data_IF_351476254721
#
_entry.id   IF_351476254721
#
_cell.length_a   1.000
_cell.length_b   1.000
_cell.length_c   1.000
_cell.angle_alpha   90.00
_cell.angle_beta   90.00
_cell.angle_gamma   90.00
#
_symmetry.space_group_name_H-M   'P 1'
#
loop_
_entity.id
_entity.type
_entity.pdbx_description
1 polymer ?
#
# COMPACT_ATOMS: atom_id res chain seq x y z
N UNK A 1 8.34 0.16 25.89
CA UNK A 1 8.91 -0.04 24.58
C UNK A 1 8.95 1.76 24.03
N UNK A 2 9.97 1.86 23.08
CA UNK A 2 9.56 2.77 22.92
C UNK A 2 8.07 2.70 21.37
N UNK A 3 7.83 4.29 21.83
CA UNK A 3 6.56 4.00 20.92
C UNK A 3 6.94 4.24 19.25
N UNK A 4 8.07 4.75 19.20
CA UNK A 4 8.76 4.85 17.60
C UNK A 4 9.06 3.64 17.46
N UNK A 5 9.83 2.92 17.57
CA UNK A 5 10.29 1.71 17.06
C UNK A 5 8.83 0.95 17.13
N UNK A 6 7.84 0.82 18.41
CA UNK A 6 6.71 0.37 17.97
C UNK A 6 5.85 0.35 16.62
N UNK A 7 5.92 1.58 16.25
CA UNK A 7 5.06 2.17 15.25
C UNK A 7 5.71 1.56 13.85
N UNK A 8 7.43 1.62 14.12
CA UNK A 8 8.22 1.23 12.65
C UNK A 8 7.63 -0.12 12.18
N UNK A 9 7.82 -0.77 13.51
CA UNK A 9 7.29 -2.60 13.75
C UNK A 9 6.20 -2.48 13.15
N UNK A 10 5.47 -1.40 12.49
CA UNK A 10 3.98 -1.70 11.83
C UNK A 10 4.62 -2.26 9.97
N UNK A 11 5.18 -1.31 9.24
CA UNK A 11 5.43 -1.43 7.98
C UNK A 11 6.61 -2.41 7.32
N UNK A 12 7.59 -3.05 8.83
CA UNK A 12 8.80 -2.94 8.34
C UNK A 12 8.37 -5.08 8.46
N UNK A 13 7.44 -5.54 9.10
CA UNK A 13 7.51 -7.16 8.57
C UNK A 13 7.11 -7.80 7.45
N UNK A 14 6.04 -6.50 6.75
CA UNK A 14 5.63 -7.31 5.30
C UNK A 14 7.21 -6.81 4.70
N UNK A 15 7.52 -5.77 4.69
CA UNK A 15 8.89 -5.97 3.77
C UNK A 15 9.61 -7.12 3.76
N UNK A 16 10.55 -7.09 4.88
CA UNK A 16 11.14 -8.13 5.02
C UNK A 16 10.57 -9.38 4.78
N UNK A 17 9.13 -9.94 5.08
CA UNK A 17 8.19 -11.17 4.42
C UNK A 17 8.89 -11.08 3.22
N UNK A 18 8.39 -9.91 2.13
CA UNK A 18 8.67 -9.91 0.51
C UNK A 18 9.96 -10.40 0.56
N UNK A 19 10.87 -9.48 1.35
CA UNK A 19 12.21 -10.07 0.59
C UNK A 19 12.80 -11.60 0.94
N UNK A 20 12.59 -11.57 2.07
CA UNK A 20 12.46 -13.25 2.38
C UNK A 20 11.84 -14.27 1.48
N UNK A 21 10.95 -13.91 1.37
CA UNK A 21 10.13 -14.69 0.03
C UNK A 21 11.13 -14.79 -1.36
N UNK A 22 11.36 -13.55 -2.00
CA UNK A 22 11.80 -13.54 -3.09
C UNK A 22 13.03 -14.16 -3.19
N UNK A 23 13.72 -13.79 -2.06
CA UNK A 23 15.30 -14.30 -2.25
C UNK A 23 15.63 -15.78 -1.34
N UNK A 24 14.70 -16.19 -0.51
CA UNK A 24 15.01 -17.96 0.10
C UNK A 24 13.97 -19.03 0.01
N UNK A 25 12.72 -18.29 0.32
CA UNK A 25 11.75 -19.47 0.52
C UNK A 25 10.73 -19.40 -1.16
N UNK A 26 10.98 -18.88 -1.83
CA UNK A 26 10.29 -18.58 -3.16
C UNK A 26 9.76 -20.39 -3.77
N UNK A 27 10.49 -21.37 -3.42
CA UNK A 27 10.30 -22.90 -3.81
C UNK A 27 9.77 -23.44 -2.66
N UNK A 28 9.28 -23.19 -1.18
CA UNK A 28 8.32 -23.44 -0.77
C UNK A 28 7.25 -22.99 -0.05
N UNK A 29 6.26 -23.10 -0.96
CA UNK A 29 5.00 -22.83 -0.67
C UNK A 29 4.37 -22.47 0.67
N UNK A 30 4.63 -23.24 1.52
CA UNK A 30 4.22 -23.76 2.97
C UNK A 30 4.97 -22.66 4.00
N UNK A 31 6.19 -22.20 3.49
CA UNK A 31 7.28 -21.39 4.11
C UNK A 31 6.67 -19.60 3.67
N UNK A 32 6.46 -19.77 2.39
CA UNK A 32 6.36 -18.28 1.69
C UNK A 32 4.96 -17.63 2.28
N UNK A 33 3.57 -18.55 2.86
CA UNK A 33 2.36 -18.13 3.13
C UNK A 33 2.62 -18.06 4.42
N UNK A 34 3.14 -18.55 5.34
CA UNK A 34 3.80 -18.72 6.59
C UNK A 34 4.19 -17.29 7.08
N UNK A 35 5.32 -16.55 6.38
CA UNK A 35 6.17 -16.14 6.60
C UNK A 35 4.89 -14.50 6.56
N UNK A 36 4.31 -14.92 5.63
CA UNK A 36 3.36 -13.49 4.79
C UNK A 36 2.77 -13.16 6.14
N UNK A 37 1.97 -14.57 6.46
CA UNK A 37 0.83 -14.56 7.42
C UNK A 37 1.62 -13.86 8.77
N UNK A 38 2.50 -14.92 9.00
CA UNK A 38 3.39 -14.37 10.36
C UNK A 38 3.45 -12.84 10.74
N UNK A 39 4.40 -12.29 9.46
CA UNK A 39 4.49 -11.13 9.35
C UNK A 39 3.48 -9.74 9.44
N UNK A 40 2.55 -10.14 8.56
CA UNK A 40 1.09 -9.65 8.94
C UNK A 40 0.42 -9.74 10.66
N UNK A 41 0.53 -11.26 11.08
CA UNK A 41 0.03 -10.87 12.23
C UNK A 41 0.76 -9.50 13.04
N UNK A 42 2.09 -9.95 13.11
CA UNK A 42 3.06 -8.91 13.56
C UNK A 42 2.77 -7.50 13.50
N UNK A 43 2.68 -7.21 12.16
CA UNK A 43 1.78 -5.63 11.85
C UNK A 43 1.12 -5.58 12.77
N UNK A 44 -0.23 -6.41 12.57
CA UNK A 44 -1.48 -6.40 13.24
C UNK A 44 -1.46 -6.07 14.73
N UNK A 45 -0.39 -7.06 15.46
CA UNK A 45 -0.08 -6.83 17.02
C UNK A 45 0.36 -5.54 17.24
N UNK A 46 0.93 -5.34 16.69
CA UNK A 46 1.77 -3.31 16.88
C UNK A 46 0.70 -2.88 16.46
N UNK A 47 0.04 -2.92 15.31
CA UNK A 47 -1.37 -1.73 14.72
C UNK A 47 -2.09 -1.98 16.12
N UNK A 48 -2.36 -3.07 16.87
CA UNK A 48 -3.73 -2.62 17.51
C UNK A 48 -2.63 -2.31 19.24
N UNK A 49 -1.84 -2.40 19.26
CA UNK A 49 -0.70 -2.10 20.71
C UNK A 49 -0.78 -0.51 20.47
N UNK A 50 -0.29 0.43 19.22
CA UNK A 50 -0.43 1.25 19.31
C UNK A 50 -2.15 2.56 18.91
N UNK A 51 -3.10 1.42 18.34
CA UNK A 51 -4.22 2.06 18.14
C UNK A 51 -4.61 2.12 19.79
N UNK A 52 -4.76 1.03 20.86
CA UNK A 52 -5.11 1.45 22.10
C UNK A 52 -4.56 2.48 22.63
N UNK A 53 -3.10 2.19 22.61
CA UNK A 53 -2.32 3.46 23.19
C UNK A 53 -3.00 4.83 22.45
N UNK A 54 -3.56 5.31 21.48
CA UNK A 54 -3.37 6.24 20.92
C UNK A 54 -5.01 6.61 21.54
N UNK A 55 -6.16 5.60 21.38
CA UNK A 55 -7.39 5.72 21.79
C UNK A 55 -7.42 6.70 23.77
N UNK A 56 -6.55 6.37 24.28
CA UNK A 56 -5.74 6.45 25.84
C UNK A 56 -5.39 8.18 25.71
N UNK A 57 -5.18 8.90 24.58
CA UNK A 57 -4.56 9.70 24.31
C UNK A 57 -5.81 10.89 24.27
N UNK A 58 -5.94 11.68 25.18
CA UNK A 58 -6.81 13.34 25.34
C UNK A 58 -6.47 14.02 24.08
N UNK A 59 -4.74 14.37 24.25
CA UNK A 59 -4.22 15.67 23.28
C UNK A 59 -3.72 14.69 21.74
N UNK A 60 -3.97 13.43 21.66
CA UNK A 60 -3.48 12.97 20.34
C UNK A 60 -3.24 14.05 18.97
N UNK A 61 -4.42 14.87 18.87
CA UNK A 61 -4.54 15.67 17.57
C UNK A 61 -3.49 16.65 17.95
N UNK A 62 -2.81 17.50 18.38
CA UNK A 62 -1.97 17.93 18.85
C UNK A 62 -0.71 18.23 19.17
N UNK A 63 -0.51 16.45 20.03
CA UNK A 63 0.78 15.68 19.49
C UNK A 63 0.65 13.97 19.61
N UNK A 64 0.89 13.93 18.29
CA UNK A 64 0.82 12.66 17.71
C UNK A 64 1.24 11.34 17.86
N UNK A 65 1.48 10.11 17.98
CA UNK A 65 2.76 9.26 17.96
C UNK A 65 3.81 9.42 17.34
N UNK A 66 5.19 8.97 17.66
CA UNK A 66 6.09 8.56 16.77
C UNK A 66 6.94 9.78 16.06
N UNK A 67 6.89 10.70 16.68
CA UNK A 67 7.37 11.70 16.00
C UNK A 67 9.12 12.20 15.98
N UNK A 68 9.53 11.19 17.17
CA UNK A 68 10.68 11.72 17.40
C UNK A 68 12.08 10.82 16.59
N UNK A 69 11.76 9.58 15.87
CA UNK A 69 12.56 8.51 15.46
C UNK A 69 12.30 9.15 13.72
N UNK A 70 13.13 9.90 13.35
CA UNK A 70 13.09 10.25 11.98
C UNK A 70 14.99 9.51 11.40
N UNK A 71 14.46 8.97 10.13
CA UNK A 71 15.58 8.52 9.38
C UNK A 71 15.88 9.66 8.32
N UNK A 72 17.86 9.97 8.35
CA UNK A 72 17.96 10.87 6.97
C UNK A 72 17.92 10.14 5.97
N UNK A 73 17.31 10.65 4.76
CA UNK A 73 16.98 9.86 3.78
C UNK A 73 17.67 10.61 2.62
N UNK A 74 17.46 12.02 1.89
CA UNK A 74 17.64 12.58 1.05
C UNK A 74 18.56 13.62 0.74
N UNK A 75 19.85 13.71 0.92
CA UNK A 75 20.13 14.82 1.21
C UNK A 75 19.56 16.15 -0.27
N UNK A 76 19.73 17.24 0.38
CA UNK A 76 18.98 18.03 -0.73
C UNK A 76 19.65 19.64 -0.22
N UNK A 77 20.71 19.92 -1.10
CA UNK A 77 21.92 20.67 -0.86
C UNK A 77 22.10 20.68 0.53
N UNK A 78 21.88 21.79 1.58
CA UNK A 78 21.97 22.07 2.92
C UNK A 78 21.10 21.42 3.74
N UNK A 79 19.88 20.83 3.11
CA UNK A 79 18.26 20.01 3.91
C UNK A 79 18.75 18.87 3.24
N UNK A 80 17.99 18.04 4.59
CA UNK A 80 17.81 16.46 4.22
C UNK A 80 16.70 16.25 4.24
N UNK A 81 15.78 15.53 3.54
CA UNK A 81 14.74 15.32 3.88
C UNK A 81 14.70 13.55 4.69
N UNK A 82 13.80 13.37 5.52
CA UNK A 82 13.40 12.64 7.26
C UNK A 82 12.51 11.67 6.28
N UNK A 83 12.60 10.05 6.57
CA UNK A 83 11.71 9.66 6.56
C UNK A 83 11.11 9.46 7.99
N UNK A 84 9.81 9.52 8.22
CA UNK A 84 9.74 9.81 9.86
C UNK A 84 8.26 8.99 9.84
N UNK A 85 7.95 8.63 11.12
CA UNK A 85 6.42 8.18 11.22
C UNK A 85 5.45 9.08 12.30
N UNK A 86 4.37 9.14 12.18
CA UNK A 86 3.56 9.49 13.17
C UNK A 86 1.89 8.52 13.31
N UNK A 87 1.21 8.92 14.53
CA UNK A 87 -0.13 8.47 14.54
C UNK A 87 -0.82 9.60 15.03
N UNK A 88 -1.53 10.00 14.17
CA UNK A 88 -3.00 10.82 14.59
C UNK A 88 -4.09 10.13 14.94
N UNK A 89 -5.33 10.83 15.34
CA UNK A 89 -6.29 10.52 15.68
C UNK A 89 -7.01 9.63 14.22
N UNK A 90 -6.64 10.31 12.82
CA UNK A 90 -7.16 9.68 11.85
C UNK A 90 -6.82 8.30 11.21
N UNK A 91 -5.20 8.33 11.42
CA UNK A 91 -4.46 7.52 11.06
C UNK A 91 -4.94 6.17 12.07
N UNK A 92 -4.55 6.37 13.36
CA UNK A 92 -5.26 5.57 14.41
C UNK A 92 -6.35 4.29 13.90
N UNK A 93 -7.84 5.01 13.26
CA UNK A 93 -8.83 4.78 13.52
C UNK A 93 -8.43 3.86 11.73
N UNK A 94 -7.77 4.48 10.64
CA UNK A 94 -7.74 3.71 9.39
C UNK A 94 -6.59 2.68 9.80
N UNK A 95 -5.57 2.63 10.81
CA UNK A 95 -4.42 1.85 10.75
C UNK A 95 -5.32 0.40 11.58
N UNK A 96 -6.09 0.77 12.43
CA UNK A 96 -6.98 -0.61 13.04
C UNK A 96 -7.85 -1.15 11.77
N UNK A 97 -8.65 -0.90 10.99
CA UNK A 97 -9.19 -1.64 9.93
C UNK A 97 -8.08 -2.08 8.63
N UNK A 98 -7.29 -1.20 8.49
CA UNK A 98 -6.47 -1.52 7.69
C UNK A 98 -5.95 -2.86 8.35
N UNK A 99 -5.08 -2.96 9.47
CA UNK A 99 -4.90 -3.69 9.49
C UNK A 99 -5.46 -5.71 9.94
N UNK A 100 -6.70 -5.16 10.35
CA UNK A 100 -7.80 -6.35 10.75
C UNK A 100 -7.90 -6.80 8.97
N UNK A 101 -7.85 -5.99 7.88
CA UNK A 101 -7.89 -6.08 6.83
C UNK A 101 -7.05 -6.83 6.04
N UNK A 102 -6.01 -6.52 5.86
CA UNK A 102 -4.78 -7.21 6.15
C UNK A 102 -4.47 -8.56 6.32
N UNK A 103 -4.56 -8.87 7.74
CA UNK A 103 -4.56 -10.21 8.07
C UNK A 103 -5.21 -11.38 7.39
N UNK A 104 -6.85 -10.62 7.51
CA UNK A 104 -7.72 -11.86 7.08
C UNK A 104 -7.87 -11.65 5.64
N UNK A 105 -7.35 -11.13 4.56
CA UNK A 105 -6.74 -11.46 3.30
C UNK A 105 -5.66 -12.29 3.10
N UNK A 106 -4.44 -12.16 4.09
CA UNK A 106 -3.82 -13.26 3.95
C UNK A 106 -3.73 -14.42 4.42
N UNK A 107 -4.79 -14.72 5.20
CA UNK A 107 -5.39 -15.75 5.76
C UNK A 107 -5.80 -16.40 4.88
N UNK A 108 -6.78 -15.89 4.14
CA UNK A 108 -8.21 -15.91 3.02
C UNK A 108 -7.30 -16.36 1.94
N UNK A 109 -6.46 -15.99 1.56
CA UNK A 109 -5.30 -16.08 0.54
C UNK A 109 -4.77 -17.26 0.34
N UNK A 110 -4.49 -18.13 1.44
CA UNK A 110 -4.16 -19.90 1.40
C UNK A 110 -5.13 -20.72 1.06
N UNK A 111 -6.22 -20.35 1.39
CA UNK A 111 -7.55 -21.22 0.40
C UNK A 111 -7.76 -20.39 -0.98
N UNK A 112 -7.96 -19.28 -1.17
CA UNK A 112 -8.46 -18.81 -2.72
C UNK A 112 -6.92 -19.10 -3.68
N UNK A 113 -5.88 -19.57 -3.18
CA UNK A 113 -4.54 -20.48 -4.40
C UNK A 113 -4.89 -21.19 -3.79
N UNK A 114 -5.94 -22.43 -3.56
CA UNK A 114 -5.83 -23.89 -3.29
C UNK A 114 -4.77 -24.36 -2.83
N UNK A 115 -4.44 -23.90 -1.92
CA UNK A 115 -2.95 -24.74 -0.63
C UNK A 115 -3.30 -26.12 -0.79
N UNK A 116 -2.68 -27.23 -0.67
CA UNK A 116 -2.94 -28.46 -0.29
C UNK A 116 -3.08 -29.05 -1.65
N UNK A 117 -3.77 -28.94 -2.74
CA UNK A 117 -4.28 -29.37 -3.22
C UNK A 117 -3.17 -29.84 -4.67
N UNK A 118 -3.97 -30.79 -5.52
CA UNK A 118 -2.66 -31.18 -6.43
C UNK A 118 -2.12 -30.01 -7.65
N UNK A 119 -0.63 -29.76 -8.17
CA UNK A 119 -0.68 -29.69 -9.02
C UNK A 119 -1.46 -29.97 -10.53
N UNK A 120 -2.12 -29.07 -11.07
CA UNK A 120 -2.93 -28.92 -12.57
C UNK A 120 -1.94 -29.59 -13.54
N UNK A 121 -2.82 -30.71 -14.06
CA UNK A 121 -2.30 -31.47 -14.86
C UNK A 121 -1.87 -30.41 -16.89
N UNK A 122 -2.70 -29.35 -16.71
CA UNK A 122 -2.40 -28.44 -17.59
C UNK A 122 -1.29 -26.69 -17.15
N UNK A 123 -1.74 -26.83 -16.21
CA UNK A 123 -0.86 -25.63 -15.34
C UNK A 123 -0.01 -24.81 -15.61
N UNK A 124 0.05 -23.67 -16.33
CA UNK A 124 1.24 -22.87 -16.79
C UNK A 124 1.76 -21.46 -15.94
N UNK A 125 2.71 -21.19 -15.33
CA UNK A 125 2.86 -20.12 -14.56
C UNK A 125 2.38 -19.02 -15.94
N UNK A 126 1.56 -18.08 -15.05
CA UNK A 126 0.83 -16.99 -15.57
C UNK A 126 -0.31 -16.88 -16.58
N UNK A 127 -0.98 -17.96 -16.06
CA UNK A 127 -2.31 -18.40 -16.69
C UNK A 127 -3.37 -18.97 -14.86
N UNK A 128 -4.20 -18.63 -14.96
CA UNK A 128 -5.16 -19.30 -14.31
C UNK A 128 -4.97 -20.81 -13.65
N UNK A 129 -5.03 -21.20 -12.39
CA UNK A 129 -5.16 -22.74 -12.39
C UNK A 129 -6.18 -23.27 -13.20
N UNK A 130 -6.34 -24.32 -13.68
CA UNK A 130 -7.41 -25.34 -14.77
C UNK A 130 -7.82 -26.40 -13.81
N UNK A 131 -7.34 -26.63 -12.91
CA UNK A 131 -7.54 -27.63 -12.08
C UNK A 131 -6.74 -29.25 -12.65
N UNK A 132 -7.12 -29.98 -11.67
CA UNK A 132 -6.22 -31.33 -11.71
C UNK A 132 -7.38 -32.64 -11.86
N UNK A 133 -6.50 -33.66 -12.94
CA UNK A 133 -7.39 -34.83 -12.96
C UNK A 133 -6.94 -35.84 -11.23
N UNK A 134 -7.82 -36.50 -10.63
CA UNK A 134 -7.47 -37.20 -9.33
C UNK A 134 -8.42 -38.52 -9.32
N UNK A 135 -7.67 -39.53 -9.65
CA UNK A 135 -8.32 -41.11 -10.01
C UNK A 135 -8.73 -41.35 -8.31
N UNK A 136 -9.89 -41.60 -8.11
CA UNK A 136 -10.53 -42.24 -6.72
C UNK A 136 -11.12 -43.38 -7.52
N UNK A 137 -10.92 -44.39 -6.49
CA UNK A 137 -11.24 -45.97 -7.07
C UNK A 137 -11.30 -46.12 -8.59
N UNK A 138 -10.35 -45.66 -9.54
CA UNK A 138 -10.73 -45.83 -10.63
C UNK A 138 -11.39 -45.04 -11.75
N UNK A 139 -12.27 -44.00 -11.31
CA UNK A 139 -12.74 -42.72 -11.67
C UNK A 139 -11.78 -41.66 -11.91
N UNK A 140 -11.86 -41.05 -12.43
CA UNK A 140 -11.11 -39.52 -13.10
C UNK A 140 -12.16 -38.27 -12.20
N UNK A 141 -11.35 -37.69 -10.89
CA UNK A 141 -12.31 -36.32 -10.79
C UNK A 141 -11.65 -35.22 -10.49
N UNK A 142 -12.39 -34.26 -11.03
CA UNK A 142 -11.49 -32.87 -11.23
C UNK A 142 -11.59 -32.16 -10.22
N UNK A 143 -10.93 -31.94 -9.34
CA UNK A 143 -10.22 -30.67 -8.27
C UNK A 143 -9.93 -29.87 -8.66
N UNK A 144 -10.12 -27.95 -7.99
CA UNK A 144 -9.19 -27.57 -8.27
C UNK A 144 -7.70 -27.55 -7.78
N UNK A 145 -6.80 -27.05 -8.67
CA UNK A 145 -5.21 -27.07 -8.82
C UNK A 145 -4.56 -25.95 -7.76
N UNK A 146 -3.70 -26.49 -7.52
CA UNK A 146 -2.48 -24.97 -6.41
C UNK A 146 -1.82 -23.83 -7.51
N UNK A 147 -2.55 -23.10 -7.22
CA UNK A 147 -2.25 -21.67 -8.04
C UNK A 147 -0.19 -22.17 -7.88
N UNK A 148 0.10 -21.56 -9.44
CA UNK A 148 1.79 -22.29 -10.02
C UNK A 148 2.70 -21.47 -9.52
N UNK A 149 2.46 -20.62 -9.09
CA UNK A 149 2.97 -18.84 -9.26
C UNK A 149 2.78 -18.70 -7.20
N UNK A 150 2.28 -18.78 -6.66
CA UNK A 150 1.84 -19.08 -5.42
C UNK A 150 2.30 -18.43 -4.45
N UNK A 151 4.06 -18.62 -4.01
CA UNK A 151 4.76 -17.78 -2.96
C UNK A 151 5.31 -16.03 -3.79
N UNK A 152 5.35 -16.33 -5.14
CA UNK A 152 4.86 -14.59 -5.84
C UNK A 152 3.86 -13.59 -5.44
N UNK A 153 2.47 -14.76 -5.81
CA UNK A 153 1.53 -13.96 -5.00
C UNK A 153 1.62 -13.48 -3.37
N UNK A 154 2.33 -14.28 -2.51
CA UNK A 154 2.49 -13.69 -1.14
C UNK A 154 3.82 -12.81 -0.70
N UNK A 155 4.63 -12.80 -1.99
CA UNK A 155 5.60 -11.51 -2.12
C UNK A 155 5.04 -10.20 -2.51
N UNK A 156 4.35 -10.33 -3.24
CA UNK A 156 3.31 -9.57 -3.89
C UNK A 156 2.37 -8.38 -3.26
N UNK A 157 1.34 -9.29 -2.33
CA UNK A 157 0.90 -8.84 -1.50
C UNK A 157 1.34 -8.29 0.19
N UNK A 158 2.80 -8.94 0.24
CA UNK A 158 3.40 -8.58 1.26
C UNK A 158 4.32 -7.10 1.26
N UNK A 159 4.62 -7.24 -0.01
CA UNK A 159 5.37 -5.64 -0.60
C UNK A 159 3.68 -4.51 -0.59
N UNK A 160 2.78 -4.92 -1.49
CA UNK A 160 1.51 -4.12 -1.23
C UNK A 160 1.39 -3.58 0.54
N UNK A 161 1.09 -4.60 1.33
CA UNK A 161 1.49 -4.35 2.40
C UNK A 161 2.06 -3.13 3.04
N UNK A 162 3.30 -3.71 2.98
CA UNK A 162 4.09 -2.55 3.74
C UNK A 162 3.96 -1.39 3.06
N UNK A 163 3.11 -1.12 1.82
CA UNK A 163 3.24 0.22 1.40
C UNK A 163 2.14 1.04 1.89
N UNK A 164 1.20 -0.17 2.00
CA UNK A 164 -0.32 0.26 2.64
C UNK A 164 -0.02 0.66 4.27
N UNK A 165 0.51 0.03 4.70
CA UNK A 165 1.04 0.17 6.58
C UNK A 165 1.78 1.72 6.53
N UNK A 166 3.02 1.88 5.63
CA UNK A 166 3.70 3.27 5.47
C UNK A 166 2.84 4.10 5.10
N UNK A 167 2.05 4.09 4.08
CA UNK A 167 1.25 5.41 3.69
C UNK A 167 0.67 5.85 4.95
N UNK A 168 0.07 5.07 5.73
CA UNK A 168 -0.83 5.30 7.34
C UNK A 168 -0.01 5.78 7.93
N UNK A 169 1.06 5.32 8.02
CA UNK A 169 2.04 5.83 9.70
C UNK A 169 3.02 6.64 9.28
N UNK A 170 3.19 7.69 8.08
CA UNK A 170 3.72 8.28 7.65
C UNK A 170 3.60 9.80 8.27
N UNK A 171 4.96 10.72 8.13
CA UNK A 171 4.89 11.94 8.82
C UNK A 171 5.00 13.12 7.68
N UNK A 172 5.18 12.50 6.41
CA UNK A 172 5.07 13.67 5.58
C UNK A 172 4.52 13.35 4.31
N UNK A 173 4.45 13.84 3.20
CA UNK A 173 3.87 13.83 1.95
C UNK A 173 4.77 13.10 1.01
N UNK A 174 6.11 13.15 0.96
CA UNK A 174 7.39 12.36 0.18
C UNK A 174 7.03 11.07 0.38
N UNK A 175 6.91 10.80 1.42
CA UNK A 175 7.08 9.29 2.24
C UNK A 175 5.87 8.59 1.77
N UNK A 176 4.49 9.62 1.91
CA UNK A 176 3.27 9.05 1.69
C UNK A 176 3.04 8.77 0.44
N UNK A 177 3.71 10.34 -0.71
CA UNK A 177 4.29 9.63 -2.03
C UNK A 177 4.69 8.32 -2.46
N UNK A 178 5.77 8.16 -2.12
CA UNK A 178 6.71 6.96 -2.19
C UNK A 178 5.60 5.54 -1.63
N UNK A 179 5.27 5.38 -1.33
CA UNK A 179 4.53 4.25 -0.56
C UNK A 179 3.27 4.10 -1.71
N UNK A 180 2.78 5.10 -2.05
CA UNK A 180 1.55 5.28 -2.93
C UNK A 180 1.85 4.86 -3.97
N UNK A 181 3.40 4.69 -4.84
CA UNK A 181 3.58 4.74 -5.88
C UNK A 181 4.17 2.88 -5.77
N UNK A 182 4.41 2.93 -4.73
CA UNK A 182 5.08 0.82 -4.21
C UNK A 182 3.60 -0.02 -4.13
N UNK A 183 2.57 1.35 -3.70
CA UNK A 183 0.70 0.62 -3.97
C UNK A 183 0.57 0.32 -5.16
N UNK A 184 0.98 1.10 -6.17
CA UNK A 184 0.54 1.28 -7.44
C UNK A 184 1.41 0.24 -8.10
N UNK A 185 2.42 0.23 -8.30
CA UNK A 185 3.61 -1.02 -8.33
C UNK A 185 2.98 -2.12 -8.03
N UNK A 186 2.98 -2.51 -7.04
CA UNK A 186 1.93 -4.04 -6.28
C UNK A 186 0.41 -3.99 -6.94
N UNK A 187 0.00 -2.89 -7.53
CA UNK A 187 -1.35 -2.90 -7.96
C UNK A 187 -1.27 -3.91 -9.50
N UNK A 188 -0.58 -2.88 -10.11
CA UNK A 188 -0.07 -3.67 -11.78
C UNK A 188 0.15 -5.62 -11.66
N UNK A 189 1.38 -5.17 -10.88
CA UNK A 189 2.09 -6.68 -10.66
C UNK A 189 0.43 -7.75 -10.03
N UNK A 190 -0.28 -7.46 -9.34
CA UNK A 190 -1.45 -8.28 -9.10
C UNK A 190 -2.40 -8.21 -10.00
N UNK A 191 -2.64 -7.13 -10.72
CA UNK A 191 -3.86 -6.94 -11.81
C UNK A 191 -3.05 -8.11 -13.10
N UNK A 192 -1.76 -8.03 -13.27
CA UNK A 192 -1.57 -8.63 -14.43
C UNK A 192 -0.69 -9.85 -13.78
N UNK A 193 -1.09 -10.41 -12.83
CA UNK A 193 -0.27 -11.59 -11.83
C UNK A 193 -0.53 -12.90 -13.14
N UNK A 194 -1.65 -13.11 -13.65
CA UNK A 194 -1.54 -14.33 -14.76
C UNK A 194 -1.85 -13.00 -16.06
N UNK A 195 0.13 -12.99 -16.42
CA UNK A 195 0.57 -12.48 -16.90
C UNK A 195 0.41 -12.71 -18.74
N UNK A 196 0.41 -14.66 -18.97
CA UNK A 196 0.25 -14.86 -20.19
C UNK A 196 -1.30 -14.78 -20.56
N UNK A 197 -2.06 -14.50 -20.03
CA UNK A 197 -3.12 -13.80 -20.54
C UNK A 197 -3.42 -12.66 -20.53
N UNK A 198 -3.95 -12.65 -22.26
CA UNK A 198 -3.59 -11.23 -22.16
C UNK A 198 -4.79 -10.18 -22.05
N UNK A 199 -6.23 -10.71 -21.61
CA UNK A 199 -6.75 -9.34 -20.66
C UNK A 199 -6.57 -9.33 -19.38
N UNK A 200 -5.96 -9.52 -18.69
CA UNK A 200 -4.79 -9.50 -17.83
C UNK A 200 -3.81 -8.51 -17.41
N UNK A 201 -3.09 -8.61 -18.83
CA UNK A 201 -1.98 -7.75 -19.55
C UNK A 201 -3.02 -6.29 -19.50
N UNK A 202 -3.21 -6.18 -20.39
CA UNK A 202 -4.02 -4.82 -21.12
C UNK A 202 -4.94 -4.50 -19.55
N UNK A 203 -5.68 -5.33 -18.76
CA UNK A 203 -6.15 -4.81 -17.53
C UNK A 203 -5.09 -3.76 -16.93
N UNK A 204 -3.85 -4.83 -16.43
CA UNK A 204 -2.81 -4.14 -15.72
C UNK A 204 -2.66 -2.71 -16.14
N UNK A 205 -2.19 -2.60 -17.90
CA UNK A 205 -1.61 -1.70 -18.24
C UNK A 205 -2.67 -0.41 -18.29
N UNK A 206 -3.85 -1.06 -18.19
CA UNK A 206 -4.85 0.20 -18.28
C UNK A 206 -5.07 0.99 -17.01
N UNK A 207 -4.54 -0.40 -15.89
CA UNK A 207 -4.97 0.46 -14.48
C UNK A 207 -3.96 1.19 -13.67
N UNK A 208 -2.50 1.12 -14.39
CA UNK A 208 -1.12 1.84 -14.22
C UNK A 208 -1.36 2.92 -14.92
N UNK A 209 -1.55 3.07 -15.89
CA UNK A 209 -2.08 4.45 -16.52
C UNK A 209 -2.74 5.22 -16.50
N UNK A 210 -3.91 5.10 -16.08
CA UNK A 210 -5.01 5.74 -15.77
C UNK A 210 -4.49 6.20 -14.02
N UNK A 211 -4.23 5.29 -13.21
CA UNK A 211 -3.98 5.86 -11.97
C UNK A 211 -2.71 6.56 -12.02
N UNK A 212 -2.14 6.78 -13.04
CA UNK A 212 -0.94 7.66 -13.08
C UNK A 212 -0.84 8.91 -13.74
N UNK A 213 -1.74 9.51 -14.36
CA UNK A 213 -2.92 10.38 -14.52
C UNK A 213 -3.21 11.31 -13.38
N UNK A 214 -3.66 10.64 -12.22
CA UNK A 214 -3.97 11.41 -10.91
C UNK A 214 -2.58 11.17 -10.07
N UNK A 215 -1.62 10.65 -9.94
CA UNK A 215 -0.16 10.83 -9.51
C UNK A 215 0.37 11.97 -9.66
N UNK A 216 0.43 12.47 -11.18
CA UNK A 216 1.36 13.67 -11.55
C UNK A 216 0.50 14.68 -10.93
N UNK A 217 -0.38 15.29 -11.24
CA UNK A 217 -1.27 15.98 -10.46
C UNK A 217 -0.92 16.02 -8.94
N UNK A 218 -1.21 14.84 -7.78
CA UNK A 218 -0.26 14.66 -6.77
C UNK A 218 0.68 15.51 -7.02
N UNK A 219 1.67 14.85 -7.22
CA UNK A 219 3.31 15.18 -7.60
C UNK A 219 3.69 17.09 -7.85
N UNK A 220 2.86 17.74 -8.65
CA UNK A 220 2.68 19.12 -8.70
C UNK A 220 2.25 19.69 -7.52
N UNK A 221 1.28 18.87 -7.13
CA UNK A 221 0.86 20.15 -6.00
C UNK A 221 1.57 19.80 -5.13
N UNK A 222 2.71 18.89 -4.57
CA UNK A 222 3.72 19.01 -3.46
C UNK A 222 4.43 19.10 -3.64
N UNK A 223 5.12 19.29 -5.19
CA UNK A 223 6.21 20.12 -5.79
C UNK A 223 6.22 21.76 -5.31
N UNK A 224 4.60 22.78 -5.74
CA UNK A 224 4.23 23.75 -5.21
C UNK A 224 4.11 23.61 -4.12
N UNK A 225 3.67 22.75 -3.02
CA UNK A 225 3.32 23.42 -1.17
C UNK A 225 5.22 23.11 -1.30
N UNK A 226 5.97 22.57 -1.69
CA UNK A 226 7.33 22.70 -1.32
C UNK A 226 7.68 23.91 -1.28
N UNK A 227 7.74 24.25 -2.89
CA UNK A 227 8.30 25.37 -3.31
C UNK A 227 7.98 26.59 -2.82
N UNK A 228 6.51 26.59 -1.78
CA UNK A 228 5.50 27.86 -0.91
C UNK A 228 6.67 27.43 0.15
N UNK A 229 6.60 26.37 1.02
CA UNK A 229 6.50 26.31 2.65
C UNK A 229 7.92 25.97 2.76
N UNK A 230 8.74 25.71 1.50
CA UNK A 230 10.08 24.54 2.33
C UNK A 230 10.52 23.63 2.94
N UNK A 231 8.89 22.61 2.93
CA UNK A 231 8.80 21.34 3.86
C UNK A 231 7.65 20.79 3.33
N UNK A 232 7.48 19.60 3.39
CA UNK A 232 6.48 18.60 3.35
C UNK A 232 6.29 17.72 4.66
N UNK A 233 6.44 18.15 5.68
CA UNK A 233 6.03 17.60 6.78
C UNK A 233 4.93 17.89 6.95
N UNK A 234 4.01 17.06 7.88
CA UNK A 234 2.81 17.33 7.91
C UNK A 234 2.53 18.37 9.99
N UNK A 235 3.36 18.24 10.54
CA UNK A 235 3.26 19.10 11.73
C UNK A 235 3.60 20.63 11.38
N UNK A 236 5.22 20.71 10.65
CA UNK A 236 5.40 22.18 9.99
C UNK A 236 4.35 22.35 9.48
N UNK A 237 3.86 22.21 8.46
CA UNK A 237 2.85 22.80 7.88
C UNK A 237 1.44 23.15 8.38
N UNK A 238 1.00 22.26 9.47
CA UNK A 238 -0.30 22.42 10.03
C UNK A 238 -0.31 22.99 11.28
N UNK A 239 1.02 22.84 11.71
CA UNK A 239 0.81 23.59 13.26
C UNK A 239 0.95 24.74 13.15
N UNK A 240 1.65 25.64 12.11
CA UNK A 240 2.03 27.26 11.52
C UNK A 240 1.10 28.04 10.92
N UNK A 241 0.60 28.61 11.63
CA UNK A 241 -0.42 29.76 11.33
C UNK A 241 -0.03 30.77 10.16
N UNK A 242 1.13 31.08 10.47
CA UNK A 242 1.43 32.30 9.16
C UNK A 242 1.92 30.88 7.83
N UNK A 243 2.11 30.05 7.91
CA UNK A 243 2.05 29.31 6.70
C UNK A 243 0.54 28.49 5.98
N UNK A 244 -0.37 28.40 7.04
CA UNK A 244 -1.52 28.16 6.38
C UNK A 244 -2.32 29.60 6.19
N UNK A 245 -2.36 30.49 6.93
CA UNK A 245 -2.56 31.90 6.39
C UNK A 245 -1.84 32.74 5.11
N UNK A 246 -0.69 32.45 4.79
CA UNK A 246 0.04 32.87 3.39
C UNK A 246 -0.99 31.65 2.70
N UNK A 247 -1.13 30.34 2.53
CA UNK A 247 -1.41 29.38 1.42
C UNK A 247 -2.72 29.63 1.41
N UNK A 248 -4.01 30.12 2.34
CA UNK A 248 -4.91 30.39 2.35
C UNK A 248 -5.57 31.99 2.09
N UNK A 249 -4.88 33.00 1.90
CA UNK A 249 -4.84 34.45 1.62
C UNK A 249 -4.12 34.80 0.08
N UNK A 250 -3.29 34.06 -0.07
CA UNK A 250 -2.75 34.51 -1.53
C UNK A 250 -3.39 33.78 -2.54
N UNK A 251 -3.96 34.26 -3.71
CA UNK A 251 -3.86 34.16 -5.09
C UNK A 251 -3.06 33.20 -5.68
N UNK A 252 -3.17 32.11 -6.73
CA UNK A 252 -2.70 31.13 -7.24
C UNK A 252 -2.75 31.67 -8.34
N UNK A 253 -1.78 31.38 -9.23
CA UNK A 253 -1.63 32.21 -10.94
C UNK A 253 -3.01 31.57 -11.87
N UNK A 254 -3.53 30.54 -11.56
CA UNK A 254 -4.52 29.73 -12.27
C UNK A 254 -5.80 30.01 -11.33
N UNK A 255 -7.11 29.80 -11.97
CA UNK A 255 -8.28 29.43 -11.76
C UNK A 255 -9.46 31.29 -10.61
N UNK A 256 -7.89 31.73 -10.41
CA UNK A 256 -8.51 32.89 -9.15
C UNK A 256 -8.69 31.95 -7.83
N UNK A 257 -8.28 30.55 -7.70
CA UNK A 257 -8.36 30.44 -6.46
C UNK A 257 -6.81 30.30 -5.48
N UNK A 258 -7.11 30.96 -4.02
CA UNK A 258 -6.14 30.50 -3.35
C UNK A 258 -4.97 29.60 -3.60
N UNK A 259 -3.72 29.33 -3.06
CA UNK A 259 -2.86 28.47 -2.94
C UNK A 259 -3.52 27.07 -2.21
N UNK A 260 -3.89 27.28 -1.29
CA UNK A 260 -4.21 26.05 -0.32
C UNK A 260 -5.43 25.32 -1.18
N UNK A 261 -6.67 25.87 -2.31
CA UNK A 261 -7.47 25.34 -2.90
C UNK A 261 -6.65 25.01 -4.33
N UNK A 262 -5.62 25.41 -4.77
CA UNK A 262 -5.19 24.89 -6.11
C UNK A 262 -4.18 23.64 -5.33
N UNK A 263 -3.62 23.48 -4.82
CA UNK A 263 -2.79 22.82 -3.89
C UNK A 263 -3.44 21.22 -3.50
N UNK A 264 -4.55 21.78 -3.05
CA UNK A 264 -5.61 20.33 -2.08
C UNK A 264 -6.48 19.98 -3.24
N UNK A 265 -6.34 20.61 -4.69
CA UNK A 265 -7.08 20.07 -5.63
C UNK A 265 -6.39 19.23 -6.27
N UNK A 266 -4.98 19.88 -6.63
CA UNK A 266 -4.41 18.47 -7.34
C UNK A 266 -3.46 17.47 -6.22
N UNK A 267 -3.20 17.55 -5.06
CA UNK A 267 -3.40 16.36 -4.52
C UNK A 267 -4.23 15.13 -4.63
N UNK A 268 -5.73 15.98 -4.00
CA UNK A 268 -7.19 15.23 -4.32
C UNK A 268 -6.91 14.71 -6.27
N UNK A 269 -6.42 15.10 -6.52
CA UNK A 269 -6.46 13.86 -7.96
C UNK A 269 -5.67 12.96 -7.71
N UNK A 270 -4.89 12.81 -7.17
CA UNK A 270 -3.92 11.32 -6.57
C UNK A 270 -5.65 10.46 -6.22
N UNK A 271 -5.54 10.48 -5.09
CA UNK A 271 -7.46 10.03 -4.77
C UNK A 271 -8.30 9.74 -5.83
N UNK A 272 -8.38 10.75 -6.82
CA UNK A 272 -9.61 10.59 -7.77
C UNK A 272 -8.91 9.29 -8.76
N UNK A 273 -8.10 9.20 -8.77
CA UNK A 273 -7.11 8.34 -9.64
C UNK A 273 -6.93 6.72 -9.04
N UNK A 274 -6.63 7.13 -7.71
CA UNK A 274 -6.42 5.12 -7.03
C UNK A 274 -8.03 4.77 -6.55
N UNK A 275 -8.33 5.82 -6.48
CA UNK A 275 -10.24 5.36 -5.69
C UNK A 275 -11.30 5.64 -7.12
N UNK A 276 -10.73 5.38 -8.47
CA UNK A 276 -11.25 5.07 -9.23
C UNK A 276 -12.68 5.80 -9.92
N UNK A 277 -12.45 7.54 -9.09
CA UNK A 277 -13.66 8.64 -9.16
C UNK A 277 -13.65 9.11 -10.21
N UNK A 278 -14.66 9.48 -10.99
CA UNK A 278 -14.86 10.27 -12.10
C UNK A 278 -13.72 11.43 -12.31
N UNK A 279 -13.26 11.39 -13.30
CA UNK A 279 -13.61 10.72 -14.85
C UNK A 279 -12.35 9.34 -14.93
N UNK A 280 -11.28 8.87 -13.58
CA UNK A 280 -10.61 8.24 -14.02
C UNK A 280 -10.93 6.48 -13.53
N UNK A 281 -12.16 6.68 -13.37
CA UNK A 281 -12.96 5.26 -12.71
C UNK A 281 -12.74 3.98 -13.62
N UNK A 282 -12.10 3.61 -14.71
CA UNK A 282 -12.77 3.28 -15.91
C UNK A 282 -11.66 1.74 -15.58
N UNK A 283 -10.26 1.94 -14.77
CA UNK A 283 -9.87 1.02 -14.87
C UNK A 283 -10.39 -0.17 -13.66
N UNK A 284 -11.09 0.04 -12.51
CA UNK A 284 -11.60 -0.59 -12.15
C UNK A 284 -12.58 -2.06 -12.02
N UNK A 285 -13.51 -1.87 -13.04
CA UNK A 285 -13.90 -3.25 -13.39
C UNK A 285 -12.97 -4.12 -13.98
N UNK A 286 -12.02 -3.72 -15.02
CA UNK A 286 -11.00 -4.36 -15.31
C UNK A 286 -9.54 -5.05 -14.52
N UNK A 287 -10.26 -4.57 -13.09
CA UNK A 287 -8.97 -4.75 -12.27
C UNK A 287 -9.11 -6.70 -11.97
N UNK A 288 -10.45 -6.53 -11.95
CA UNK A 288 -11.10 -7.61 -11.52
C UNK A 288 -10.22 -9.06 -12.20
N UNK A 289 -9.58 -9.09 -13.39
CA UNK A 289 -8.90 -9.86 -14.33
C UNK A 289 -7.85 -10.90 -13.55
N UNK A 290 -7.02 -10.00 -12.64
CA UNK A 290 -6.08 -10.16 -11.28
C UNK A 290 -6.91 -11.41 -10.38
N UNK A 291 -5.98 -12.34 -9.49
CA UNK A 291 -6.15 -12.35 -7.81
C UNK A 291 -7.02 -11.61 -7.12
N UNK A 292 -8.35 -11.79 -7.17
CA UNK A 292 -9.14 -11.08 -6.02
C UNK A 292 -9.44 -11.91 -4.93
N UNK A 293 -8.86 -12.67 -3.54
CA UNK A 293 -8.82 -13.11 -2.79
C UNK A 293 -10.06 -12.22 -1.49
#
# INVERSE_FOLDING_TARGET
>A
MNMDLLIWLIPLPPLLAFAAIVLFTNRSKALSHSLAIGAAGLSWLASMAVFFTAVGREELAKHPLGVDLKVNWLPLGEDTFKIGVQVDPLSAVILFFVAWTVLMIFVYSVGYHNFGQPAGDHDKPGLPPHGATVKVKGHGHQVPSVEPMYSRFFAMISLFAFGMFLLVVTDNLLTLYMAWEIMGLCSYLLIGFWYAKPSARDAAVKAFLTTRVGDMFMLLGMAALYKLTGTLNYQEILSNPAVLEMLASQAAPVLGLSWAGLIGILIFMGTVGKSAQFPLHVWLPDAMEGPTP
#
